data_IF_010640645940
#
_entry.id   IF_010640645940
#
_cell.length_a   1.000
_cell.length_b   1.000
_cell.length_c   1.000
_cell.angle_alpha   90.00
_cell.angle_beta   90.00
_cell.angle_gamma   90.00
#
_symmetry.space_group_name_H-M   'P 1'
#
loop_
_entity.id
_entity.type
_entity.pdbx_description
1 polymer ?
#
# COMPACT_ATOMS: atom_id res chain seq x y z
N UNK A 1 28.79 -23.06 -0.30
CA UNK A 1 29.22 -23.19 0.84
C UNK A 1 28.30 -21.74 1.96
N UNK A 2 28.17 -20.81 1.27
CA UNK A 2 27.02 -19.59 1.73
C UNK A 2 25.93 -20.50 2.40
N UNK A 3 25.39 -21.29 1.02
CA UNK A 3 23.73 -21.41 1.71
C UNK A 3 23.81 -22.42 3.07
N UNK A 4 24.94 -23.21 3.17
CA UNK A 4 24.72 -24.39 4.63
C UNK A 4 25.18 -22.81 5.63
N UNK A 5 25.97 -22.05 5.55
CA UNK A 5 25.88 -20.98 6.24
C UNK A 5 24.73 -20.56 7.02
N UNK A 6 23.93 -19.88 6.16
CA UNK A 6 22.33 -19.62 5.89
C UNK A 6 21.37 -20.42 6.60
N UNK A 7 21.66 -21.72 5.96
CA UNK A 7 20.56 -22.60 6.91
C UNK A 7 20.97 -22.85 8.46
N UNK A 8 22.20 -22.65 8.45
CA UNK A 8 22.53 -22.90 10.00
C UNK A 8 22.57 -21.99 10.77
N UNK A 9 22.65 -20.89 10.00
CA UNK A 9 21.95 -19.17 11.10
C UNK A 9 20.07 -19.81 11.16
N UNK A 10 19.81 -19.80 10.01
CA UNK A 10 18.50 -19.98 10.47
C UNK A 10 17.88 -21.04 11.40
N UNK A 11 18.40 -22.33 11.08
CA UNK A 11 18.07 -22.97 12.22
C UNK A 11 18.58 -22.66 13.82
N UNK A 12 19.45 -22.25 13.95
CA UNK A 12 20.44 -22.22 15.43
C UNK A 12 18.85 -20.69 15.96
N UNK A 13 18.56 -19.94 14.68
CA UNK A 13 17.34 -18.51 15.13
C UNK A 13 16.00 -19.91 15.65
N UNK A 14 15.74 -20.39 14.52
CA UNK A 14 14.47 -21.14 14.59
C UNK A 14 14.44 -22.17 16.20
N UNK A 15 15.58 -22.25 16.75
CA UNK A 15 15.55 -23.34 17.44
C UNK A 15 15.66 -22.39 18.72
N UNK A 16 16.45 -21.06 19.11
CA UNK A 16 16.54 -20.34 19.79
C UNK A 16 15.03 -19.91 20.33
N UNK A 17 14.65 -19.52 19.06
CA UNK A 17 12.86 -18.85 18.89
C UNK A 17 11.96 -19.74 19.94
N UNK A 18 12.07 -21.54 19.21
CA UNK A 18 11.02 -22.60 19.74
C UNK A 18 11.03 -23.32 21.64
N UNK A 19 12.86 -22.32 21.69
CA UNK A 19 13.07 -22.85 23.13
C UNK A 19 12.57 -21.39 23.82
N UNK A 20 12.78 -19.83 23.53
CA UNK A 20 11.70 -18.84 24.26
C UNK A 20 9.95 -18.98 24.67
N UNK A 21 9.69 -19.34 23.26
CA UNK A 21 8.19 -20.06 23.61
C UNK A 21 7.89 -20.90 24.34
N UNK A 22 8.48 -22.27 24.38
CA UNK A 22 8.06 -23.22 25.14
C UNK A 22 8.64 -22.49 26.88
N UNK A 23 9.73 -21.28 27.44
CA UNK A 23 9.66 -21.20 28.33
C UNK A 23 8.46 -20.27 28.79
N UNK A 24 7.84 -19.32 27.56
CA UNK A 24 6.77 -18.49 27.75
C UNK A 24 5.28 -19.27 28.15
N UNK A 25 5.26 -21.20 27.67
CA UNK A 25 4.02 -21.69 28.01
C UNK A 25 3.96 -21.78 29.55
N UNK A 26 5.22 -22.07 29.92
CA UNK A 26 5.43 -22.63 31.50
C UNK A 26 4.92 -21.35 32.69
N UNK A 27 3.49 -21.98 33.53
CA UNK A 27 3.47 -20.47 34.04
C UNK A 27 4.64 -19.67 34.66
N UNK A 28 4.88 -18.26 34.51
CA UNK A 28 6.28 -18.29 35.17
C UNK A 28 5.94 -16.99 36.22
N UNK A 29 5.98 -17.11 37.81
CA UNK A 29 5.27 -16.39 39.01
C UNK A 29 5.82 -14.95 38.60
N UNK A 30 6.87 -14.09 37.82
CA UNK A 30 7.82 -13.43 37.91
C UNK A 30 7.12 -12.38 36.78
N UNK A 31 6.44 -10.99 37.00
CA UNK A 31 5.72 -10.29 35.23
C UNK A 31 7.14 -10.02 34.77
N UNK A 32 8.41 -9.71 35.31
CA UNK A 32 9.81 -9.24 34.92
C UNK A 32 10.85 -10.41 33.52
N UNK A 33 9.85 -11.18 34.29
CA UNK A 33 11.10 -12.53 33.53
C UNK A 33 10.08 -12.65 31.84
N UNK A 34 8.65 -12.43 32.42
CA UNK A 34 7.85 -12.55 30.88
C UNK A 34 8.60 -11.69 30.33
N UNK A 35 8.61 -10.32 30.59
CA UNK A 35 8.87 -9.30 29.64
C UNK A 35 10.32 -8.90 29.20
N UNK A 36 11.25 -9.76 30.10
CA UNK A 36 12.32 -10.17 29.23
C UNK A 36 12.28 -11.35 28.43
N UNK A 37 11.72 -12.44 28.35
CA UNK A 37 11.71 -13.27 27.41
C UNK A 37 10.59 -13.06 26.20
N UNK A 38 9.42 -12.11 26.14
CA UNK A 38 8.93 -11.52 25.39
C UNK A 38 9.49 -10.13 24.22
N UNK A 39 10.77 -9.52 25.29
CA UNK A 39 11.92 -8.81 24.62
C UNK A 39 12.87 -9.70 23.56
N UNK A 40 13.54 -10.59 24.36
CA UNK A 40 14.43 -11.80 23.82
C UNK A 40 13.62 -12.33 22.76
N UNK A 41 12.22 -12.16 22.55
CA UNK A 41 11.30 -13.24 21.14
C UNK A 41 11.29 -12.09 20.37
N UNK A 42 10.62 -10.72 20.07
CA UNK A 42 11.13 -9.81 19.53
C UNK A 42 12.58 -9.22 18.99
N UNK A 43 13.26 -9.58 19.53
CA UNK A 43 15.21 -9.42 18.68
C UNK A 43 15.12 -10.54 18.23
N UNK A 44 15.16 -11.88 18.24
CA UNK A 44 14.91 -13.23 17.36
C UNK A 44 14.25 -13.26 16.26
N UNK A 45 12.98 -12.94 16.37
CA UNK A 45 12.34 -12.49 15.17
C UNK A 45 12.76 -11.51 14.35
N UNK A 46 13.15 -9.94 14.78
CA UNK A 46 14.19 -8.71 13.91
C UNK A 46 15.39 -9.70 13.62
N UNK A 47 15.69 -10.76 14.43
CA UNK A 47 17.48 -11.04 13.81
C UNK A 47 17.17 -11.76 12.77
N UNK A 48 15.82 -12.69 12.56
CA UNK A 48 15.69 -13.94 11.80
C UNK A 48 15.64 -12.52 10.13
N UNK A 49 14.64 -11.95 10.64
CA UNK A 49 14.17 -10.77 9.35
C UNK A 49 15.04 -10.17 8.45
N UNK A 50 16.18 -9.78 9.40
CA UNK A 50 17.35 -8.67 9.16
C UNK A 50 18.37 -10.03 7.97
N UNK A 51 18.24 -11.38 8.50
CA UNK A 51 19.51 -11.89 7.95
C UNK A 51 18.76 -12.42 6.61
N UNK A 52 17.06 -12.37 6.67
CA UNK A 52 16.58 -12.83 5.91
C UNK A 52 16.36 -11.36 4.50
N UNK A 53 16.64 -10.82 5.26
CA UNK A 53 16.47 -8.86 3.92
C UNK A 53 17.54 -8.71 3.82
N UNK A 54 18.69 -9.52 4.70
CA UNK A 54 20.34 -8.81 4.14
C UNK A 54 20.67 -10.39 2.91
N UNK A 55 19.83 -11.17 3.08
CA UNK A 55 20.22 -12.38 2.14
C UNK A 55 19.16 -12.43 0.78
N UNK A 56 17.99 -12.61 0.73
CA UNK A 56 17.44 -12.01 -0.01
C UNK A 56 17.74 -11.71 -1.57
N UNK A 57 18.82 -10.34 -1.70
CA UNK A 57 18.89 -10.15 -2.61
C UNK A 57 20.55 -11.15 -3.20
N UNK A 58 21.20 -11.63 -2.65
CA UNK A 58 21.83 -12.72 -3.32
C UNK A 58 21.47 -14.00 -3.91
N UNK A 59 19.79 -14.20 -3.60
CA UNK A 59 19.10 -15.23 -4.11
C UNK A 59 18.50 -15.00 -5.33
N UNK A 60 18.31 -13.83 -5.30
CA UNK A 60 17.57 -13.02 -6.47
C UNK A 60 18.44 -13.05 -7.74
N UNK A 61 19.82 -13.53 -8.09
CA UNK A 61 20.55 -13.54 -9.45
C UNK A 61 20.22 -14.43 -10.32
N UNK A 62 19.27 -15.14 -9.93
CA UNK A 62 18.71 -16.24 -11.32
C UNK A 62 17.72 -15.19 -11.46
N UNK A 63 17.32 -14.49 -12.71
CA UNK A 63 16.54 -13.76 -13.85
C UNK A 63 14.54 -14.42 -13.21
N UNK A 64 14.40 -13.57 -13.42
CA UNK A 64 12.51 -13.79 -13.76
C UNK A 64 11.75 -14.35 -12.58
N UNK A 65 11.31 -13.62 -11.80
CA UNK A 65 9.85 -14.07 -11.17
C UNK A 65 9.23 -12.51 -10.26
N UNK A 66 9.58 -11.29 -10.78
CA UNK A 66 8.50 -10.28 -10.10
C UNK A 66 7.37 -10.09 -10.98
N UNK A 67 7.05 -11.28 -11.87
CA UNK A 67 5.87 -11.09 -12.70
C UNK A 67 4.82 -12.12 -12.15
N UNK A 68 5.09 -12.85 -10.63
CA UNK A 68 4.38 -13.77 -10.09
C UNK A 68 3.25 -13.33 -9.23
N UNK A 69 3.48 -12.13 -8.36
CA UNK A 69 2.41 -11.66 -7.61
C UNK A 69 0.93 -11.24 -8.20
N UNK A 70 1.11 -10.60 -9.26
CA UNK A 70 0.37 -9.89 -10.23
C UNK A 70 -0.62 -11.04 -10.48
N UNK A 71 0.18 -12.44 -11.40
CA UNK A 71 -0.44 -13.36 -12.05
C UNK A 71 -1.28 -14.54 -10.99
N UNK A 72 -0.76 -14.57 -9.67
CA UNK A 72 -1.23 -15.49 -8.73
C UNK A 72 -2.61 -14.49 -8.16
N UNK A 73 -2.58 -13.22 -7.98
CA UNK A 73 -3.36 -12.84 -7.47
C UNK A 73 -4.61 -12.49 -8.36
N UNK A 74 -4.66 -11.91 -9.56
CA UNK A 74 -5.74 -12.57 -10.78
C UNK A 74 -5.95 -13.84 -11.04
N UNK A 75 -4.94 -14.83 -11.18
CA UNK A 75 -5.71 -16.23 -11.40
C UNK A 75 -6.18 -17.10 -9.88
N UNK A 76 -5.72 -16.14 -9.01
CA UNK A 76 -6.09 -16.96 -7.99
C UNK A 76 -7.74 -16.51 -7.72
N UNK A 77 -8.14 -14.88 -7.80
CA UNK A 77 -9.22 -14.37 -8.15
C UNK A 77 -10.26 -15.28 -9.38
N UNK A 78 -9.61 -15.28 -10.27
CA UNK A 78 -10.30 -15.75 -11.46
C UNK A 78 -10.74 -17.28 -10.94
N UNK A 79 -9.67 -18.22 -10.41
CA UNK A 79 -10.40 -19.40 -9.96
C UNK A 79 -11.16 -19.41 -8.55
N UNK A 80 -11.19 -18.41 -7.74
CA UNK A 80 -12.51 -18.22 -7.24
C UNK A 80 -13.89 -17.77 -6.99
N UNK A 81 -13.86 -16.89 -8.28
CA UNK A 81 -14.91 -16.63 -9.30
C UNK A 81 -15.39 -16.97 -9.93
N UNK A 82 -16.40 -17.91 -9.86
CA UNK A 82 -16.84 -19.00 -11.02
C UNK A 82 -17.70 -18.03 -11.65
N UNK A 83 -16.87 -17.11 -12.59
CA UNK A 83 -17.13 -16.08 -14.37
C UNK A 83 -17.90 -16.94 -15.11
N UNK A 84 -19.16 -17.32 -14.62
CA UNK A 84 -20.01 -17.93 -15.73
C UNK A 84 -20.49 -16.75 -16.68
N UNK A 85 -19.30 -16.08 -17.27
CA UNK A 85 -19.85 -15.19 -18.29
C UNK A 85 -21.07 -15.81 -19.47
N UNK A 86 -22.47 -15.66 -19.62
CA UNK A 86 -23.03 -16.57 -20.27
C UNK A 86 -22.86 -16.28 -22.33
N UNK A 87 -22.44 -16.51 -23.44
CA UNK A 87 -22.17 -15.99 -24.26
C UNK A 87 -23.54 -15.65 -25.13
N UNK A 88 -23.88 -14.75 -25.25
CA UNK A 88 -24.53 -13.92 -26.32
C UNK A 88 -24.82 -12.56 -26.20
N UNK A 89 -24.80 -11.28 -27.00
CA UNK A 89 -24.64 -9.93 -27.18
C UNK A 89 -23.31 -9.19 -25.94
N UNK A 90 -22.47 -9.13 -25.83
CA UNK A 90 -21.44 -8.56 -24.97
C UNK A 90 -22.01 -6.83 -25.29
N UNK A 91 -22.22 -6.21 -24.37
CA UNK A 91 -22.39 -4.76 -23.83
C UNK A 91 -21.98 -4.08 -22.80
N UNK A 92 -20.62 -3.06 -23.27
CA UNK A 92 -20.34 -2.49 -21.98
C UNK A 92 -20.97 -1.95 -20.85
N UNK A 93 -22.59 -2.06 -21.12
CA UNK A 93 -23.17 -1.41 -20.55
C UNK A 93 -23.44 -2.91 -19.65
N UNK A 94 -23.82 -3.78 -19.53
CA UNK A 94 -23.89 -5.36 -18.99
C UNK A 94 -22.96 -5.40 -18.21
N UNK A 95 -21.46 -5.10 -18.54
CA UNK A 95 -20.35 -4.92 -17.35
C UNK A 95 -20.49 -4.25 -16.42
N UNK A 96 -21.11 -2.75 -16.51
CA UNK A 96 -20.96 -1.74 -16.15
C UNK A 96 -21.57 -2.07 -15.05
N UNK A 97 -23.10 -3.07 -15.25
CA UNK A 97 -23.87 -2.81 -14.05
C UNK A 97 -23.52 -4.43 -13.43
N UNK A 98 -22.86 -5.07 -13.88
CA UNK A 98 -22.11 -6.83 -13.11
C UNK A 98 -21.41 -5.82 -12.28
N UNK A 99 -20.23 -4.87 -12.53
CA UNK A 99 -19.61 -4.71 -11.59
C UNK A 99 -20.21 -3.39 -10.43
N UNK A 100 -20.92 -2.62 -10.87
CA UNK A 100 -21.94 -2.03 -10.09
C UNK A 100 -22.69 -2.94 -8.83
N UNK A 101 -23.30 -4.00 -9.47
CA UNK A 101 -24.42 -4.74 -8.90
C UNK A 101 -23.24 -5.75 -7.61
N UNK A 102 -22.13 -5.90 -8.01
CA UNK A 102 -21.04 -6.71 -7.14
C UNK A 102 -20.70 -5.53 -6.09
N UNK A 103 -20.44 -4.35 -6.30
CA UNK A 103 -19.85 -3.02 -5.39
C UNK A 103 -20.71 -3.15 -4.77
N UNK A 104 -21.77 -2.60 -4.77
CA UNK A 104 -23.10 -2.35 -4.01
C UNK A 104 -23.34 -3.35 -3.11
N UNK A 105 -23.45 -4.90 -3.41
CA UNK A 105 -23.69 -5.68 -2.34
C UNK A 105 -22.20 -6.09 -1.71
N UNK A 106 -21.04 -5.38 -1.92
CA UNK A 106 -20.27 -5.11 -1.00
C UNK A 106 -20.19 -3.94 -0.07
N UNK A 107 -20.48 -3.03 -0.68
CA UNK A 107 -20.63 -1.33 0.24
C UNK A 107 -21.62 -1.69 0.84
N UNK A 108 -22.91 -2.23 1.02
CA UNK A 108 -24.02 -2.95 2.24
C UNK A 108 -23.90 -3.48 3.18
N UNK A 109 -22.44 -4.18 3.04
CA UNK A 109 -22.01 -4.73 4.44
C UNK A 109 -21.03 -3.58 4.73
N UNK A 110 -20.64 -3.89 6.71
CA UNK A 110 -19.11 -2.61 6.41
C UNK A 110 -18.09 -3.29 5.97
N UNK A 111 -17.50 -2.32 5.78
CA UNK A 111 -16.28 -2.48 4.50
C UNK A 111 -14.99 -1.99 5.76
N UNK A 112 -14.25 -3.31 5.97
CA UNK A 112 -12.83 -3.11 7.03
C UNK A 112 -11.91 -2.82 6.36
N UNK A 113 -11.04 -2.16 7.28
CA UNK A 113 -9.68 -1.37 6.57
C UNK A 113 -8.58 -2.76 6.69
N UNK A 114 -8.05 -3.31 5.50
CA UNK A 114 -7.09 -3.72 5.37
C UNK A 114 -6.01 -3.63 4.68
N UNK A 115 -5.68 -2.14 4.52
CA UNK A 115 -4.77 -1.30 4.12
C UNK A 115 -3.31 -1.33 4.71
N UNK A 116 -3.85 -0.92 5.85
CA UNK A 116 -2.50 -1.05 7.08
C UNK A 116 -2.53 0.55 6.87
N UNK A 117 -2.87 2.06 6.28
CA UNK A 117 -2.85 2.63 6.54
C UNK A 117 -4.16 3.32 7.23
N UNK A 118 -3.55 4.69 7.85
CA UNK A 118 -5.06 4.89 8.46
C UNK A 118 -6.05 5.79 7.36
N UNK A 119 -6.94 5.52 7.11
CA UNK A 119 -8.44 6.07 6.41
C UNK A 119 -9.22 7.03 7.01
N UNK A 120 -9.57 8.70 6.18
CA UNK A 120 -10.50 9.27 7.00
C UNK A 120 -11.80 8.81 6.74
N UNK A 121 -11.66 7.97 5.91
CA UNK A 121 -13.73 7.43 5.98
C UNK A 121 -14.02 6.21 6.93
N UNK A 122 -12.50 6.21 8.04
CA UNK A 122 -13.18 5.06 9.29
C UNK A 122 -13.21 6.28 10.38
N UNK A 123 -13.31 7.62 10.03
CA UNK A 123 -13.41 8.59 10.81
C UNK A 123 -14.91 8.71 11.01
N UNK A 124 -16.04 8.25 9.72
CA UNK A 124 -17.25 8.68 9.65
C UNK A 124 -18.09 7.63 10.56
N UNK A 125 -19.12 7.86 11.00
CA UNK A 125 -19.98 6.75 11.04
C UNK A 125 -20.23 5.46 10.33
N UNK A 126 -20.49 4.35 9.97
CA UNK A 126 -20.95 3.26 9.61
C UNK A 126 -21.83 3.56 8.60
N UNK A 127 -22.91 4.00 8.91
CA UNK A 127 -24.00 4.40 8.12
C UNK A 127 -23.62 5.64 7.08
N UNK A 128 -23.08 6.80 7.55
CA UNK A 128 -22.65 7.83 6.57
C UNK A 128 -21.76 7.59 5.70
N UNK A 129 -20.63 6.27 6.19
CA UNK A 129 -19.63 5.65 5.11
C UNK A 129 -20.21 4.87 4.03
N UNK A 130 -21.07 3.92 4.30
CA UNK A 130 -22.34 3.04 3.52
C UNK A 130 -22.87 4.28 2.57
N UNK A 131 -23.41 5.06 3.68
CA UNK A 131 -24.25 6.45 2.36
C UNK A 131 -23.48 7.03 1.52
N UNK A 132 -22.31 7.38 1.77
CA UNK A 132 -21.49 8.04 0.98
C UNK A 132 -20.90 7.25 -0.22
N UNK A 133 -20.64 5.96 -0.21
CA UNK A 133 -19.90 5.23 -1.15
C UNK A 133 -21.28 4.63 -2.30
N UNK A 134 -22.63 4.71 -1.72
CA UNK A 134 -23.78 4.08 -2.33
C UNK A 134 -23.77 5.74 -3.21
N UNK A 135 -23.90 6.59 -2.18
CA UNK A 135 -23.88 7.85 -3.30
C UNK A 135 -22.69 8.59 -4.35
N UNK A 136 -21.44 8.04 -4.21
CA UNK A 136 -20.41 8.26 -4.95
C UNK A 136 -20.70 7.13 -6.39
N UNK A 137 -21.14 5.45 -6.01
CA UNK A 137 -21.06 4.48 -6.69
C UNK A 137 -22.72 5.27 -7.71
N UNK A 138 -23.48 5.96 -6.97
CA UNK A 138 -24.83 6.14 -8.18
C UNK A 138 -24.69 7.34 -9.04
N UNK A 139 -23.88 8.47 -8.20
CA UNK A 139 -22.98 9.71 -9.40
C UNK A 139 -22.66 8.80 -10.32
N UNK A 140 -21.10 7.87 -10.29
CA UNK A 140 -20.50 7.19 -11.32
C UNK A 140 -22.00 6.33 -12.13
N UNK A 141 -22.64 5.81 -11.84
CA UNK A 141 -23.61 4.96 -12.87
C UNK A 141 -24.47 6.32 -13.41
N UNK A 142 -24.80 7.54 -12.62
CA UNK A 142 -25.38 8.36 -13.77
C UNK A 142 -24.75 9.34 -15.06
N UNK A 143 -23.70 9.51 -14.57
CA UNK A 143 -22.44 9.71 -15.53
C UNK A 143 -22.23 9.08 -16.87
N UNK A 144 -22.02 7.55 -16.35
CA UNK A 144 -21.65 6.49 -17.22
C UNK A 144 -22.58 6.58 -18.24
N UNK A 145 -23.90 6.31 -17.42
CA UNK A 145 -25.43 6.55 -18.28
C UNK A 145 -25.29 7.67 -19.25
N UNK A 146 -25.25 8.91 -18.59
CA UNK A 146 -25.01 9.91 -19.72
C UNK A 146 -23.74 9.95 -20.37
N UNK A 147 -22.99 9.26 -20.72
CA UNK A 147 -21.73 9.31 -21.65
C UNK A 147 -22.07 8.51 -22.49
N UNK A 148 -23.08 7.32 -22.28
CA UNK A 148 -23.69 6.95 -23.45
C UNK A 148 -24.38 7.25 -24.26
N UNK A 149 -25.23 8.23 -23.79
CA UNK A 149 -26.03 8.85 -24.49
C UNK A 149 -25.79 9.73 -25.42
N UNK A 150 -24.65 10.40 -24.43
CA UNK A 150 -23.40 11.62 -25.42
C UNK A 150 -22.80 11.28 -26.52
N UNK A 151 -22.41 10.05 -27.01
CA UNK A 151 -21.32 9.57 -27.39
C UNK A 151 -20.41 10.58 -27.59
N UNK A 152 -19.91 10.89 -26.65
CA UNK A 152 -18.38 11.60 -27.02
C UNK A 152 -17.06 11.23 -26.84
N UNK A 153 -16.24 12.47 -27.81
CA UNK A 153 -14.62 11.63 -28.21
C UNK A 153 -13.83 11.33 -27.22
N UNK A 154 -12.98 10.09 -27.09
CA UNK A 154 -12.23 10.03 -26.04
C UNK A 154 -11.37 10.83 -25.83
N UNK A 155 -11.00 11.82 -26.34
CA UNK A 155 -9.63 13.21 -26.52
C UNK A 155 -10.68 14.45 -25.57
N UNK A 156 -11.69 14.35 -25.40
CA UNK A 156 -12.49 15.17 -24.95
C UNK A 156 -12.93 14.77 -23.41
N UNK A 157 -13.24 13.61 -23.51
CA UNK A 157 -13.25 12.73 -22.02
C UNK A 157 -12.62 13.01 -20.78
N UNK A 158 -11.16 13.35 -21.35
CA UNK A 158 -10.61 13.60 -20.02
C UNK A 158 -10.93 14.88 -19.57
N UNK A 159 -11.26 16.06 -20.19
CA UNK A 159 -11.59 17.21 -19.99
C UNK A 159 -12.73 17.31 -19.67
N UNK A 160 -13.07 16.57 -20.03
CA UNK A 160 -14.98 16.10 -19.54
C UNK A 160 -14.68 16.48 -17.89
N UNK A 161 -14.21 14.88 -18.11
CA UNK A 161 -14.17 13.89 -16.61
C UNK A 161 -12.97 14.92 -15.33
N UNK A 162 -12.22 15.69 -15.46
CA UNK A 162 -11.51 16.57 -15.26
C UNK A 162 -12.37 18.13 -14.18
N UNK A 163 -13.67 18.48 -15.02
CA UNK A 163 -14.45 19.29 -14.39
C UNK A 163 -15.34 18.74 -13.84
N UNK A 164 -15.74 17.52 -14.36
CA UNK A 164 -17.24 16.27 -13.70
C UNK A 164 -16.86 16.09 -12.13
N UNK A 165 -15.41 15.95 -12.19
CA UNK A 165 -15.42 15.24 -10.78
C UNK A 165 -15.60 15.87 -9.59
N UNK A 166 -15.50 17.40 -9.52
CA UNK A 166 -15.89 18.41 -8.16
C UNK A 166 -17.46 17.93 -8.00
N UNK A 167 -17.97 18.23 -9.21
CA UNK A 167 -19.62 18.16 -9.10
C UNK A 167 -20.15 16.76 -8.52
N UNK A 168 -19.53 15.71 -8.93
CA UNK A 168 -19.91 14.37 -8.47
C UNK A 168 -19.47 14.04 -7.18
N UNK A 169 -18.41 14.40 -6.66
CA UNK A 169 -18.13 14.49 -5.33
C UNK A 169 -19.12 15.77 -4.24
N UNK A 170 -18.95 16.59 -5.17
CA UNK A 170 -20.19 17.94 -4.23
C UNK A 170 -21.55 17.06 -4.26
N UNK A 171 -22.18 16.54 -5.02
CA UNK A 171 -23.71 15.23 -5.20
C UNK A 171 -23.70 14.70 -4.58
N UNK A 172 -22.32 13.82 -4.05
CA UNK A 172 -22.50 12.48 -3.19
C UNK A 172 -22.58 13.01 -1.79
N UNK A 173 -21.52 14.50 -1.85
CA UNK A 173 -21.82 15.01 0.00
C UNK A 173 -23.05 15.08 0.09
N UNK A 174 -23.90 15.93 -0.61
CA UNK A 174 -24.77 16.51 -0.34
C UNK A 174 -26.08 15.25 -0.21
N UNK A 175 -26.12 13.93 -0.79
CA UNK A 175 -26.71 12.84 -0.60
C UNK A 175 -26.41 12.27 0.40
N UNK A 176 -25.66 12.24 1.02
CA UNK A 176 -24.89 11.65 2.29
C UNK A 176 -25.26 11.98 3.60
N UNK A 177 -25.15 13.66 2.91
CA UNK A 177 -25.28 14.38 4.30
C UNK A 177 -27.08 14.65 4.73
N UNK A 178 -27.70 14.66 3.77
CA UNK A 178 -29.55 14.37 3.87
C UNK A 178 -29.61 15.90 2.86
N UNK A 179 -30.54 16.14 2.27
CA UNK A 179 -30.58 17.25 1.91
C UNK A 179 -31.89 18.37 2.90
N UNK A 180 -32.49 17.48 3.65
CA UNK A 180 -32.83 18.16 5.00
C UNK A 180 -32.94 18.12 6.05
N UNK A 181 -31.59 18.48 6.62
CA UNK A 181 -30.71 17.99 7.88
C UNK A 181 -30.75 19.14 8.32
N UNK A 182 -31.30 19.70 9.06
CA UNK A 182 -30.79 20.77 9.97
C UNK A 182 -30.04 20.58 11.25
N UNK A 183 -29.44 21.05 11.58
CA UNK A 183 -28.71 21.52 12.69
C UNK A 183 -28.01 22.47 13.35
N UNK A 184 -28.47 22.89 14.75
CA UNK A 184 -27.79 23.90 15.43
C UNK A 184 -26.61 24.68 15.02
N UNK A 185 -26.03 25.26 14.66
CA UNK A 185 -25.03 26.11 14.94
C UNK A 185 -25.01 27.31 15.75
N UNK A 186 -24.29 27.53 16.95
CA UNK A 186 -24.39 28.68 17.77
C UNK A 186 -25.47 29.00 17.93
N UNK A 187 -26.57 28.75 18.03
CA UNK A 187 -28.37 28.89 18.58
C UNK A 187 -29.16 29.08 16.84
N UNK A 188 -28.38 28.86 15.81
CA UNK A 188 -28.91 28.89 14.04
C UNK A 188 -29.70 27.79 13.97
N UNK A 189 -30.60 27.05 13.03
CA UNK A 189 -30.65 26.29 12.26
C UNK A 189 -29.98 26.32 11.05
N UNK A 190 -28.61 25.49 10.78
CA UNK A 190 -28.32 25.70 9.15
C UNK A 190 -28.55 24.19 8.43
N UNK A 191 -28.76 24.33 7.24
CA UNK A 191 -28.73 23.05 6.77
C UNK A 191 -27.39 22.47 6.37
N UNK A 192 -27.23 21.21 7.07
CA UNK A 192 -25.98 20.44 7.23
C UNK A 192 -25.36 20.14 5.55
N UNK A 193 -26.07 20.05 4.66
CA UNK A 193 -26.05 20.11 3.06
C UNK A 193 -25.14 21.09 2.46
N UNK A 194 -25.74 22.35 2.69
CA UNK A 194 -25.46 23.19 2.51
C UNK A 194 -24.18 23.84 2.71
N UNK A 195 -23.95 23.73 4.14
CA UNK A 195 -22.48 23.96 4.70
C UNK A 195 -21.36 23.64 4.75
N UNK A 196 -21.66 21.85 4.60
CA UNK A 196 -20.81 20.91 3.89
C UNK A 196 -20.61 21.32 2.09
N UNK A 197 -21.30 21.77 1.63
CA UNK A 197 -21.08 22.15 0.14
C UNK A 197 -20.50 23.13 0.05
N UNK A 198 -20.74 24.34 0.92
CA UNK A 198 -19.84 25.59 0.87
C UNK A 198 -18.73 25.68 1.48
N UNK A 199 -17.91 24.65 2.37
CA UNK A 199 -16.94 24.82 3.31
C UNK A 199 -16.17 23.77 2.67
N UNK A 200 -15.81 22.65 1.98
CA UNK A 200 -15.12 22.19 1.69
C UNK A 200 -14.44 22.17 -0.17
N UNK A 201 -12.98 21.84 -0.07
CA UNK A 201 -12.15 22.25 -1.25
C UNK A 201 -12.58 21.51 -2.31
N UNK A 202 -13.46 21.77 -3.16
CA UNK A 202 -13.88 20.79 -4.14
C UNK A 202 -12.86 20.77 -5.32
N UNK A 203 -11.27 21.52 -5.52
CA UNK A 203 -10.74 21.09 -6.35
C UNK A 203 -9.14 20.53 -6.10
N UNK A 204 -9.30 19.63 -5.30
CA UNK A 204 -7.74 19.21 -4.69
C UNK A 204 -8.03 18.41 -5.28
N UNK A 205 -6.82 17.69 -5.90
CA UNK A 205 -6.73 16.39 -7.03
C UNK A 205 -5.51 15.56 -6.16
N UNK A 206 -5.90 14.07 -6.50
CA UNK A 206 -5.41 12.80 -6.05
C UNK A 206 -4.51 12.51 -7.45
N UNK A 207 -3.25 12.85 -7.48
CA UNK A 207 -2.47 12.33 -8.13
C UNK A 207 -2.73 10.77 -8.17
N UNK A 208 -3.10 9.73 -7.37
CA UNK A 208 -3.06 8.03 -7.55
C UNK A 208 -4.66 8.22 -8.29
N UNK A 209 -5.57 8.77 -8.35
CA UNK A 209 -6.69 8.88 -8.57
C UNK A 209 -6.69 8.03 -10.55
N UNK A 210 -7.17 7.06 -10.91
CA UNK A 210 -6.99 5.75 -11.78
C UNK A 210 -7.08 7.46 -13.27
N UNK A 211 -6.64 6.86 -14.50
CA UNK A 211 -6.75 7.61 -15.62
C UNK A 211 -7.59 7.29 -16.21
N UNK A 212 -8.71 8.62 -16.37
CA UNK A 212 -9.91 8.43 -16.75
C UNK A 212 -10.32 7.39 -18.08
N UNK A 213 -9.34 7.37 -19.13
CA UNK A 213 -9.23 6.96 -20.36
C UNK A 213 -9.19 5.68 -20.47
N UNK A 214 -8.55 4.96 -18.89
CA UNK A 214 -8.02 3.48 -18.78
C UNK A 214 -9.40 3.34 -18.33
N UNK A 215 -10.17 4.15 -16.96
CA UNK A 215 -11.31 3.33 -16.52
C UNK A 215 -12.58 3.57 -17.05
N UNK A 216 -13.05 4.53 -17.64
CA UNK A 216 -14.16 4.99 -18.41
C UNK A 216 -14.20 4.66 -19.90
N UNK A 217 -12.65 4.21 -20.35
CA UNK A 217 -12.90 4.16 -22.18
C UNK A 217 -13.10 2.89 -22.05
N UNK A 218 -13.20 1.69 -21.58
CA UNK A 218 -12.61 0.38 -21.71
C UNK A 218 -14.74 0.46 -21.10
N UNK A 219 -15.80 1.28 -20.39
CA UNK A 219 -16.79 1.43 -20.36
C UNK A 219 -18.06 1.63 -20.98
N UNK A 220 -17.57 3.31 -21.71
CA UNK A 220 -18.41 4.08 -22.56
C UNK A 220 -17.99 3.29 -23.92
N UNK A 221 -16.72 3.10 -24.39
CA UNK A 221 -16.42 3.26 -25.64
C UNK A 221 -16.40 1.50 -25.86
N UNK A 222 -16.16 0.78 -25.29
CA UNK A 222 -15.76 -0.39 -25.04
C UNK A 222 -14.53 -0.54 -25.60
N UNK A 223 -13.61 0.05 -25.49
CA UNK A 223 -12.24 0.01 -25.76
C UNK A 223 -11.45 -1.16 -24.53
N UNK A 224 -10.45 -1.61 -25.75
CA UNK A 224 -9.28 -2.95 -25.08
C UNK A 224 -8.40 -2.35 -24.58
N UNK A 225 -8.03 -2.83 -23.12
CA UNK A 225 -7.23 -2.87 -21.97
C UNK A 225 -6.01 -3.41 -22.20
N UNK A 226 -5.15 -2.50 -22.49
CA UNK A 226 -3.69 -3.26 -22.19
C UNK A 226 -3.49 -3.97 -21.09
N UNK A 227 -2.97 -4.98 -21.11
CA UNK A 227 -2.78 -5.62 -19.76
C UNK A 227 -1.31 -6.90 -20.47
N UNK A 228 -0.26 -6.35 -19.55
CA UNK A 228 0.98 -7.52 -19.67
C UNK A 228 1.22 -7.52 -20.79
N UNK A 229 1.08 -6.11 -22.10
CA UNK A 229 1.39 -6.30 -23.27
C UNK A 229 0.27 -7.13 -23.90
N UNK A 230 -0.68 -7.27 -23.63
CA UNK A 230 -1.92 -7.66 -24.29
C UNK A 230 -3.42 -6.76 -24.63
N UNK A 231 -3.95 -6.65 -25.48
CA UNK A 231 -5.10 -5.53 -25.93
C UNK A 231 -6.20 -6.91 -25.38
N UNK A 232 -6.47 -7.23 -24.48
CA UNK A 232 -8.00 -7.63 -23.82
C UNK A 232 -9.35 -6.87 -23.92
N UNK A 233 -9.83 -7.59 -24.49
CA UNK A 233 -11.58 -7.23 -24.45
C UNK A 233 -12.21 -7.13 -23.71
N UNK A 234 -13.09 -6.77 -22.77
CA UNK A 234 -13.93 -6.52 -21.92
C UNK A 234 -13.86 -7.82 -21.33
N UNK A 235 -14.83 -9.14 -22.39
CA UNK A 235 -15.00 -10.23 -22.57
C UNK A 235 -14.10 -11.31 -21.61
N UNK A 236 -12.85 -10.35 -21.33
CA UNK A 236 -11.62 -11.03 -20.90
C UNK A 236 -11.99 -11.07 -19.35
N UNK A 237 -11.84 -12.11 -18.23
CA UNK A 237 -11.84 -12.07 -16.72
C UNK A 237 -10.86 -11.21 -15.80
N UNK A 238 -9.76 -11.09 -16.98
CA UNK A 238 -8.93 -9.97 -16.62
C UNK A 238 -9.24 -8.66 -16.92
N UNK A 239 -9.60 -8.22 -17.96
CA UNK A 239 -10.14 -6.94 -18.10
C UNK A 239 -11.02 -6.56 -17.48
N UNK A 240 -12.38 -7.55 -17.06
CA UNK A 240 -13.08 -7.08 -15.99
C UNK A 240 -12.88 -6.82 -14.70
N UNK A 241 -12.02 -7.84 -14.23
CA UNK A 241 -11.34 -7.66 -12.50
C UNK A 241 -10.29 -6.14 -12.43
N UNK A 242 -9.50 -6.20 -13.81
CA UNK A 242 -9.08 -4.56 -13.81
C UNK A 242 -10.06 -3.45 -13.85
N UNK A 243 -10.99 -3.45 -14.62
CA UNK A 243 -11.56 -2.35 -14.85
C UNK A 243 -12.30 -2.29 -12.76
N UNK A 244 -12.79 -3.09 -12.31
CA UNK A 244 -13.32 -3.51 -10.89
C UNK A 244 -12.27 -2.80 -10.08
N UNK A 245 -11.08 -3.10 -9.71
CA UNK A 245 -10.34 -2.21 -9.19
C UNK A 245 -9.98 -1.06 -9.25
N UNK A 246 -10.06 -0.44 -10.77
CA UNK A 246 -10.08 1.14 -11.07
C UNK A 246 -11.04 1.33 -10.43
N UNK A 247 -12.24 0.63 -10.48
CA UNK A 247 -13.65 1.68 -10.24
C UNK A 247 -13.36 1.84 -8.82
N UNK A 248 -13.14 0.74 -7.95
CA UNK A 248 -12.88 0.09 -6.59
C UNK A 248 -11.64 1.43 -5.99
N UNK A 249 -11.18 1.71 -6.57
CA UNK A 249 -9.64 2.55 -6.52
C UNK A 249 -9.75 4.15 -6.24
N UNK A 250 -11.05 4.28 -7.37
CA UNK A 250 -11.41 5.70 -7.76
C UNK A 250 -13.20 6.27 -6.43
N UNK A 251 -13.36 5.01 -6.24
CA UNK A 251 -14.98 5.18 -4.97
C UNK A 251 -14.13 5.22 -3.59
N UNK A 252 -13.08 4.83 -3.41
CA UNK A 252 -12.35 4.86 -2.09
C UNK A 252 -11.19 5.99 -1.84
N UNK A 253 -10.99 6.17 -3.18
CA UNK A 253 -9.85 7.42 -2.90
C UNK A 253 -10.99 9.03 -3.11
N UNK A 254 -12.02 9.31 -3.91
CA UNK A 254 -12.93 10.18 -3.77
C UNK A 254 -13.72 10.48 -2.15
N UNK A 255 -13.83 9.50 -1.65
CA UNK A 255 -14.75 8.67 -0.44
C UNK A 255 -13.34 9.40 0.76
N UNK A 256 -12.26 9.05 0.53
CA UNK A 256 -11.30 9.43 1.57
C UNK A 256 -11.07 11.41 1.39
N UNK A 257 -11.23 11.64 0.04
CA UNK A 257 -11.05 13.16 0.36
C UNK A 257 -12.19 13.52 0.61
N UNK A 258 -13.51 13.33 0.67
CA UNK A 258 -14.91 13.74 0.98
C UNK A 258 -14.85 13.87 2.54
N UNK A 259 -14.06 12.50 3.15
CA UNK A 259 -14.08 12.32 4.43
C UNK A 259 -13.43 13.09 5.34
N UNK A 260 -12.18 13.48 4.81
CA UNK A 260 -11.04 14.45 5.01
C UNK A 260 -11.69 15.71 5.68
N UNK A 261 -12.06 16.28 4.20
CA UNK A 261 -12.97 17.65 4.29
C UNK A 261 -14.12 17.68 5.57
N UNK A 262 -14.62 16.69 5.43
CA UNK A 262 -15.69 16.52 6.48
C UNK A 262 -15.36 16.62 8.15
N UNK A 263 -13.81 15.47 8.15
CA UNK A 263 -13.11 15.75 9.58
C UNK A 263 -12.96 17.39 9.68
N UNK A 264 -12.31 18.08 8.36
CA UNK A 264 -12.22 19.55 8.56
C UNK A 264 -13.17 20.51 9.08
N UNK A 265 -14.23 20.53 8.39
CA UNK A 265 -15.47 21.28 8.74
C UNK A 265 -15.87 20.71 10.22
N UNK A 266 -16.17 19.77 10.62
CA UNK A 266 -16.48 19.13 12.17
C UNK A 266 -15.22 19.56 12.72
N UNK A 267 -14.32 19.99 12.86
CA UNK A 267 -13.74 21.16 13.85
C UNK A 267 -14.32 22.13 14.07
N UNK A 268 -14.68 22.98 13.44
CA UNK A 268 -15.60 24.28 13.00
C UNK A 268 -16.61 24.34 13.25
N UNK A 269 -17.40 22.75 13.40
CA UNK A 269 -19.15 23.08 13.52
C UNK A 269 -19.31 21.94 14.47
N UNK A 270 -19.14 21.78 15.88
CA UNK A 270 -18.76 20.77 16.68
C UNK A 270 -20.43 19.61 17.08
N UNK A 271 -21.21 20.14 16.45
CA UNK A 271 -22.59 19.75 16.41
C UNK A 271 -22.43 18.55 15.57
N UNK A 272 -22.23 19.10 14.54
CA UNK A 272 -21.49 17.48 13.09
C UNK A 272 -21.04 16.41 13.70
N UNK A 273 -20.48 16.37 14.59
CA UNK A 273 -19.57 15.11 15.53
C UNK A 273 -20.34 14.37 15.68
N UNK A 274 -21.20 14.60 16.47
CA UNK A 274 -22.78 13.38 16.79
C UNK A 274 -22.96 12.68 15.70
N UNK A 275 -23.62 13.42 14.43
CA UNK A 275 -24.47 13.35 13.41
C UNK A 275 -23.11 12.45 12.66
N UNK A 276 -22.18 13.49 12.25
CA UNK A 276 -21.33 12.57 10.78
C UNK A 276 -20.05 11.14 11.51
N UNK A 277 -20.23 11.34 12.74
CA UNK A 277 -18.35 10.78 13.02
C UNK A 277 -18.62 9.71 13.90
N UNK A 278 -17.73 9.26 14.21
CA UNK A 278 -17.60 7.95 15.36
C UNK A 278 -17.87 8.22 16.74
N UNK A 279 -18.48 7.51 17.66
CA UNK A 279 -18.35 7.89 18.92
C UNK A 279 -16.95 8.36 19.65
N UNK A 280 -15.75 8.07 19.20
CA UNK A 280 -14.74 8.44 19.98
C UNK A 280 -14.30 9.44 19.22
N UNK A 281 -14.97 10.34 18.27
CA UNK A 281 -14.01 11.55 17.63
C UNK A 281 -15.05 12.56 17.88
N UNK A 282 -16.19 12.58 18.89
CA UNK A 282 -16.99 13.73 19.29
C UNK A 282 -15.89 14.34 20.22
N UNK A 283 -15.02 13.85 21.05
CA UNK A 283 -14.06 14.60 21.45
C UNK A 283 -12.80 15.67 20.71
N UNK A 284 -13.29 16.75 20.81
CA UNK A 284 -12.36 17.47 20.28
C UNK A 284 -10.24 17.03 19.97
N UNK A 285 -9.67 16.78 21.11
CA UNK A 285 -8.14 16.04 21.44
C UNK A 285 -8.10 15.18 20.01
N UNK A 286 -9.40 13.94 20.41
CA UNK A 286 -9.12 12.99 19.31
C UNK A 286 -9.37 12.68 17.80
N UNK A 287 -10.36 13.92 17.84
CA UNK A 287 -10.72 14.26 15.96
C UNK A 287 -8.77 14.83 15.97
N UNK A 288 -8.92 15.62 16.28
CA UNK A 288 -7.28 16.93 16.15
C UNK A 288 -6.19 15.80 16.01
N UNK A 289 -6.25 14.97 17.25
CA UNK A 289 -4.96 13.84 16.63
C UNK A 289 -5.37 13.32 15.48
N UNK A 290 -6.36 12.31 15.04
CA UNK A 290 -6.73 11.84 14.25
C UNK A 290 -6.27 12.88 13.08
N UNK A 291 -6.89 13.84 13.02
CA UNK A 291 -6.29 14.94 11.72
C UNK A 291 -5.04 15.05 11.35
N UNK A 292 -4.16 15.42 12.80
CA UNK A 292 -2.56 15.48 12.50
C UNK A 292 -1.86 13.99 11.74
N UNK A 293 -2.38 12.99 12.41
CA UNK A 293 -2.06 11.80 11.72
C UNK A 293 -2.30 11.26 10.07
N UNK A 294 -3.39 12.11 9.63
CA UNK A 294 -3.98 11.44 8.62
C UNK A 294 -2.59 13.00 7.71
N UNK A 295 -2.65 13.96 8.63
CA UNK A 295 -1.67 14.84 7.59
C UNK A 295 -0.39 14.77 7.77
N UNK A 296 0.38 13.82 8.78
CA UNK A 296 1.41 13.57 8.86
C UNK A 296 1.87 12.75 8.23
N UNK A 297 0.52 11.24 8.07
CA UNK A 297 0.45 10.64 6.60
C UNK A 297 0.87 10.56 5.41
N UNK A 298 0.32 11.66 4.79
CA UNK A 298 0.00 12.15 3.93
C UNK A 298 1.24 12.74 3.42
N UNK A 299 1.78 13.58 4.14
CA UNK A 299 3.29 14.04 4.12
C UNK A 299 4.12 12.94 3.60
N UNK A 300 4.35 12.13 4.55
CA UNK A 300 5.07 10.87 4.30
C UNK A 300 5.38 10.14 2.94
N UNK A 301 3.95 10.07 2.68
CA UNK A 301 3.43 9.24 1.35
C UNK A 301 4.06 10.51 0.47
N UNK A 302 3.56 11.73 -0.01
CA UNK A 302 3.76 12.39 -0.71
C UNK A 302 5.75 12.61 -1.11
N UNK A 303 6.35 12.72 0.22
CA UNK A 303 7.64 13.11 0.16
C UNK A 303 8.75 11.89 0.00
N UNK A 304 8.48 10.87 0.34
CA UNK A 304 8.75 9.52 0.31
C UNK A 304 8.54 8.19 -0.30
N UNK A 305 7.39 7.96 -0.08
CA UNK A 305 6.63 6.84 -0.50
C UNK A 305 6.27 6.89 -1.87
N UNK A 306 5.82 7.78 -2.31
CA UNK A 306 4.97 8.16 -3.99
C UNK A 306 6.38 8.53 -4.43
N UNK A 307 7.42 8.89 -4.28
CA UNK A 307 8.45 9.02 -5.06
C UNK A 307 9.08 7.82 -5.38
N UNK A 308 9.45 6.89 -4.20
CA UNK A 308 9.88 5.71 -4.24
C UNK A 308 8.78 4.60 -5.44
N UNK A 309 7.77 4.99 -4.73
CA UNK A 309 6.55 4.16 -5.83
C UNK A 309 6.75 4.24 -7.42
N UNK A 310 6.96 5.63 -7.73
CA UNK A 310 7.22 6.25 -9.41
C UNK A 310 8.34 5.61 -9.68
N UNK A 311 9.44 5.78 -9.04
CA UNK A 311 10.89 5.56 -9.51
C UNK A 311 10.74 3.71 -9.67
N UNK A 312 9.78 2.94 -8.77
CA UNK A 312 9.93 1.52 -9.29
C UNK A 312 8.87 0.88 -10.23
N UNK A 313 8.56 1.98 -11.30
CA UNK A 313 7.17 2.31 -11.18
C UNK A 313 5.96 1.31 -11.47
N UNK A 314 6.01 1.79 -9.77
CA UNK A 314 4.41 1.20 -9.10
C UNK A 314 3.53 1.93 -9.22
N UNK A 315 1.77 1.31 -9.36
CA UNK A 315 0.65 2.22 -8.56
C UNK A 315 0.10 1.61 -8.04
N UNK A 316 -0.07 2.23 -6.62
CA UNK A 316 -0.75 1.71 -5.10
C UNK A 316 -2.23 1.81 -5.90
N UNK A 317 -3.10 0.82 -5.74
CA UNK A 317 -4.69 1.06 -5.80
C UNK A 317 -5.19 0.57 -4.74
N UNK A 318 -6.39 0.94 -4.60
CA UNK A 318 -7.40 0.46 -3.57
C UNK A 318 -8.29 -0.30 -3.91
N UNK A 319 -8.43 -1.75 -3.37
CA UNK A 319 -8.94 -2.89 -4.09
C UNK A 319 -10.25 -3.03 -3.11
N UNK A 320 -11.56 -3.49 -3.39
CA UNK A 320 -12.05 -3.43 -2.38
C UNK A 320 -12.39 -4.93 -2.51
N UNK A 321 -12.21 -5.71 -1.89
CA UNK A 321 -12.49 -7.64 -1.89
C UNK A 321 -13.03 -8.37 -0.39
N UNK A 322 -13.75 -9.24 -0.76
CA UNK A 322 -14.66 -9.76 0.28
C UNK A 322 -14.89 -8.32 1.46
N UNK A 323 -15.74 -7.64 0.91
CA UNK A 323 -15.73 -6.49 2.66
C UNK A 323 -14.63 -6.05 3.42
N UNK A 324 -13.50 -5.84 2.48
CA UNK A 324 -12.10 -5.45 2.74
C UNK A 324 -11.83 -4.99 2.01
N UNK A 325 -11.13 -3.44 2.94
CA UNK A 325 -10.30 -2.46 1.46
C UNK A 325 -8.67 -3.02 1.41
N UNK A 326 -8.43 -3.85 0.27
CA UNK A 326 -7.07 -4.55 0.36
C UNK A 326 -5.67 -3.17 -0.90
N UNK A 327 -4.34 -3.10 -0.61
CA UNK A 327 -3.75 -2.76 -1.34
C UNK A 327 -3.28 -3.74 -2.28
N UNK A 328 -3.24 -2.93 -3.42
CA UNK A 328 -2.92 -3.78 -4.82
C UNK A 328 -2.10 -2.71 -5.83
N UNK A 329 -0.77 -3.60 -6.13
CA UNK A 329 0.10 -2.94 -6.57
C UNK A 329 0.39 -3.19 -8.20
N UNK A 330 0.31 -1.93 -8.92
CA UNK A 330 0.44 -2.25 -10.48
C UNK A 330 1.70 -2.22 -11.00
N UNK A 331 2.44 -2.41 -11.39
CA UNK A 331 3.70 -2.31 -12.30
C UNK A 331 3.32 -1.40 -14.10
N UNK A 332 3.62 -0.28 -13.73
CA UNK A 332 2.74 0.25 -15.12
C UNK A 332 3.79 1.77 -15.60
N UNK A 333 4.31 1.96 -16.33
CA UNK A 333 5.04 3.18 -17.02
C UNK A 333 4.54 4.68 -16.47
N UNK A 334 5.55 5.25 -15.64
CA UNK A 334 5.15 6.26 -15.13
C UNK A 334 6.21 7.51 -15.00
N UNK A 335 6.49 7.35 -16.48
CA UNK A 335 8.03 8.66 -16.53
C UNK A 335 7.40 9.31 -16.57
N UNK A 336 6.38 10.07 -16.69
CA UNK A 336 5.70 11.15 -17.51
C UNK A 336 5.42 12.27 -16.16
N UNK A 337 4.89 11.06 -15.07
CA UNK A 337 4.73 11.82 -13.33
C UNK A 337 6.23 11.82 -12.87
N UNK A 338 7.30 10.40 -13.05
CA UNK A 338 8.68 10.81 -12.61
C UNK A 338 8.95 12.36 -12.76
N UNK A 339 8.98 12.89 -14.08
CA UNK A 339 9.03 14.38 -14.73
C UNK A 339 8.99 15.40 -14.13
N UNK A 340 7.58 14.93 -13.35
CA UNK A 340 6.70 16.03 -12.51
C UNK A 340 6.83 16.25 -11.21
N UNK A 341 8.07 15.45 -10.81
CA UNK A 341 8.30 15.49 -9.39
C UNK A 341 8.63 16.55 -8.86
N UNK A 342 8.33 16.95 -7.74
CA UNK A 342 8.88 18.53 -6.80
C UNK A 342 10.61 17.87 -7.05
N UNK A 343 11.56 19.00 -6.77
CA UNK A 343 12.98 18.61 -6.50
C UNK A 343 13.14 17.87 -5.19
N UNK A 344 13.08 18.08 -4.36
CA UNK A 344 12.68 17.40 -2.73
C UNK A 344 12.58 16.06 -3.05
N UNK A 345 11.79 15.91 -4.13
CA UNK A 345 11.20 14.49 -4.23
C UNK A 345 12.08 13.47 -5.30
N UNK A 346 12.46 14.04 -6.39
CA UNK A 346 13.85 14.19 -7.09
C UNK A 346 15.06 13.66 -6.28
N UNK A 347 14.99 14.23 -5.29
CA UNK A 347 16.58 14.22 -4.49
C UNK A 347 16.17 12.48 -3.69
N UNK A 348 15.03 12.00 -3.43
CA UNK A 348 14.94 10.71 -2.89
C UNK A 348 14.74 10.12 -4.21
N UNK A 349 14.33 9.72 -5.68
CA UNK A 349 14.99 8.97 -6.68
C UNK A 349 16.18 9.12 -6.93
N UNK A 350 17.07 10.11 -6.95
CA UNK A 350 18.47 10.37 -6.91
C UNK A 350 19.07 9.27 -5.87
N UNK A 351 19.29 9.48 -4.28
CA UNK A 351 19.05 8.92 -3.43
C UNK A 351 19.01 7.11 -3.98
N UNK A 352 17.97 7.02 -4.20
CA UNK A 352 17.57 5.54 -5.03
C UNK A 352 18.33 4.84 -6.00
N UNK A 353 18.85 5.85 -7.09
CA UNK A 353 19.48 5.66 -8.39
C UNK A 353 20.53 5.46 -7.81
N UNK A 354 21.50 6.60 -7.04
CA UNK A 354 23.04 6.38 -6.46
C UNK A 354 22.95 5.05 -5.83
N UNK A 355 22.32 5.28 -4.96
CA UNK A 355 21.93 3.35 -3.82
C UNK A 355 22.15 2.28 -5.31
N UNK A 356 21.53 2.30 -6.12
CA UNK A 356 21.32 1.22 -7.10
C UNK A 356 22.90 1.05 -7.93
N UNK A 357 23.31 2.26 -8.35
CA UNK A 357 25.10 2.41 -8.67
C UNK A 357 26.09 2.73 -8.56
N UNK A 358 26.13 2.62 -7.02
CA UNK A 358 27.14 2.67 -6.13
C UNK A 358 26.97 0.44 -5.25
N UNK A 359 25.68 0.31 -5.11
CA UNK A 359 25.53 -0.94 -4.41
C UNK A 359 26.48 -1.86 -5.49
N UNK A 360 27.39 -2.54 -6.75
CA UNK A 360 27.96 -3.50 -6.65
C UNK A 360 29.34 -2.57 -6.73
N UNK A 361 29.62 -1.45 -6.12
CA UNK A 361 31.02 -1.21 -6.01
C UNK A 361 30.97 -1.29 -4.69
N UNK A 362 30.49 -1.51 -3.76
CA UNK A 362 30.72 -1.61 -2.08
C UNK A 362 30.76 -2.93 -2.03
N UNK A 363 29.78 -3.71 -2.77
CA UNK A 363 30.19 -5.45 -3.07
C UNK A 363 31.95 -6.06 -3.15
N UNK A 364 32.73 -5.23 -4.17
CA UNK A 364 33.87 -5.25 -4.33
C UNK A 364 34.65 -4.75 -3.17
N UNK A 365 34.21 -3.57 -2.77
CA UNK A 365 35.48 -3.36 -1.94
C UNK A 365 35.11 -4.17 -0.52
N UNK A 366 34.12 -4.57 0.05
CA UNK A 366 33.81 -5.91 1.09
C UNK A 366 34.65 -6.93 1.03
N UNK A 367 34.44 -7.69 -0.04
CA UNK A 367 35.10 -8.66 -0.94
C UNK A 367 36.62 -8.49 -0.83
N UNK A 368 37.23 -7.84 -1.33
CA UNK A 368 38.70 -7.12 -1.15
C UNK A 368 39.09 -6.61 0.36
N UNK A 369 38.05 -6.34 0.75
CA UNK A 369 38.67 -5.99 2.53
C UNK A 369 38.76 -7.46 3.04
N UNK A 370 37.22 -8.25 2.69
CA UNK A 370 37.69 -9.80 3.20
C UNK A 370 38.77 -10.15 2.89
N UNK A 371 39.20 -10.44 1.70
CA UNK A 371 39.70 -10.88 1.03
C UNK A 371 41.83 -10.58 1.71
N UNK A 372 41.77 -9.31 2.62
CA UNK A 372 42.82 -8.90 2.79
C UNK A 372 42.94 -9.12 4.45
N UNK A 373 41.51 -8.58 5.25
CA UNK A 373 41.35 -9.63 6.31
C UNK A 373 41.96 -11.11 6.66
N UNK A 374 41.58 -11.92 5.09
CA UNK A 374 41.80 -13.31 5.50
C UNK A 374 42.94 -13.45 4.99
N UNK A 375 44.19 -12.68 4.43
CA UNK A 375 45.43 -12.31 4.18
C UNK A 375 46.38 -12.11 4.69
N UNK A 376 45.98 -11.14 5.91
CA UNK A 376 46.55 -10.65 7.10
C UNK A 376 46.16 -12.15 8.41
N UNK A 377 44.91 -12.74 8.76
CA UNK A 377 45.12 -13.24 9.23
C UNK A 377 45.89 -14.86 8.70
N UNK A 378 45.81 -15.44 7.88
CA UNK A 378 46.23 -16.59 7.95
C UNK A 378 47.72 -16.30 7.30
N UNK A 379 48.17 -15.31 6.77
CA UNK A 379 49.67 -15.35 6.72
C UNK A 379 50.81 -14.56 7.61
N UNK A 380 50.05 -13.28 8.34
CA UNK A 380 50.99 -13.11 8.87
C UNK A 380 50.83 -13.49 10.24
N UNK A 381 49.43 -13.78 11.16
CA UNK A 381 49.09 -13.89 12.37
C UNK A 381 49.35 -15.70 12.38
N UNK A 382 48.85 -16.35 11.07
CA UNK A 382 49.33 -17.74 11.15
C UNK A 382 50.56 -18.47 11.04
N UNK A 383 51.52 -17.48 10.07
CA UNK A 383 53.15 -18.04 10.05
C UNK A 383 53.66 -17.38 11.50
N UNK A 384 53.08 -16.26 12.31
CA UNK A 384 54.50 -16.02 13.37
C UNK A 384 54.04 -16.67 14.39
N UNK A 385 52.44 -17.00 14.48
CA UNK A 385 52.54 -18.18 15.49
C UNK A 385 52.88 -19.84 15.63
N UNK A 386 52.94 -20.02 14.13
CA UNK A 386 53.85 -21.13 14.05
C UNK A 386 54.90 -20.65 13.69
N UNK A 387 55.57 -19.91 14.33
CA UNK A 387 57.10 -19.69 14.42
C UNK A 387 57.53 -19.28 15.81
N UNK A 388 56.07 -18.86 16.45
CA UNK A 388 56.73 -18.92 18.04
C UNK A 388 56.79 -20.52 18.98
N UNK A 389 55.72 -21.32 18.05
CA UNK A 389 55.62 -22.98 18.15
C UNK A 389 56.79 -23.51 17.84
N UNK A 390 57.40 -22.92 16.55
CA UNK A 390 59.08 -23.69 16.25
C UNK A 390 59.99 -23.68 17.37
N UNK A 391 60.03 -22.02 17.71
CA UNK A 391 61.01 -21.33 18.50
C UNK A 391 60.65 -22.04 19.81
N UNK A 392 59.86 -22.65 20.52
CA UNK A 392 59.69 -22.73 21.83
C UNK A 392 59.68 -24.33 21.70
N UNK A 393 59.31 -25.42 20.35
CA UNK A 393 60.00 -26.69 20.21
C UNK A 393 61.62 -26.49 20.03
N UNK A 394 62.25 -25.98 19.61
CA UNK A 394 63.85 -25.65 19.82
C UNK A 394 64.22 -25.14 20.79
N UNK A 395 63.82 -24.95 21.43
CA UNK A 395 63.86 -24.26 22.99
C UNK A 395 64.33 -25.41 24.11
N UNK A 396 63.15 -26.03 24.13
CA UNK A 396 63.07 -27.65 24.97
C UNK A 396 63.56 -28.48 23.71
N UNK A 397 63.90 -28.38 22.87
CA UNK A 397 65.16 -29.41 22.31
C UNK A 397 67.10 -28.98 22.81
N UNK A 398 66.86 -27.91 23.41
CA UNK A 398 68.60 -28.19 23.93
C UNK A 398 68.84 -27.81 25.28
N UNK A 399 67.32 -28.47 26.13
CA UNK A 399 67.65 -28.32 27.57
C UNK A 399 67.35 -30.13 27.75
N UNK A 400 67.58 -31.25 26.70
CA UNK A 400 67.99 -32.37 26.87
C UNK A 400 69.50 -32.80 26.23
N UNK A 401 70.09 -32.39 25.92
CA UNK A 401 71.82 -32.62 25.73
C UNK A 401 72.62 -32.28 27.34
N UNK A 402 72.22 -31.81 28.61
CA UNK A 402 72.67 -32.25 29.75
C UNK A 402 72.13 -33.14 30.92
N UNK A 403 72.01 -34.50 30.36
CA UNK A 403 72.32 -35.37 31.36
C UNK A 403 73.75 -36.50 30.51
#
# INVERSE_FOLDING_TARGET
MLDRLLEGGLCQINRSLNFTESLLYTPLSNRLQRLILEGRKRELLKARALLLNLWDPLLSTDTASSQDSTHQSINYMISATNIDIGSNEYNSHLVWKTIRKRLEKVITSDLSNGTGCLLAIEGLNYERRRDLFLALLSQLDEIINCLYCEEICIERLEDYWKKLQPEIRKCALIEMAGAYVQLSQKGELKSVADTLASSCAWYQEDKELPHPKLMLGPLVQTQPILIDGYLLSLDDPRAFLRIEILVSNWLIRNAELIAAEILSTCSEWPELRSYLLHRDLVMTRNLERLRNQLNAQEWWNLCFERPIRLYESKRLLWQINDATIIPCILTEPRDEELLDLVWWQQLVTLILETRDAVSPQFEFLFQQAGNLIVLVLTEVIGKAIGLIVRGILQGMGRSFSRI
#
